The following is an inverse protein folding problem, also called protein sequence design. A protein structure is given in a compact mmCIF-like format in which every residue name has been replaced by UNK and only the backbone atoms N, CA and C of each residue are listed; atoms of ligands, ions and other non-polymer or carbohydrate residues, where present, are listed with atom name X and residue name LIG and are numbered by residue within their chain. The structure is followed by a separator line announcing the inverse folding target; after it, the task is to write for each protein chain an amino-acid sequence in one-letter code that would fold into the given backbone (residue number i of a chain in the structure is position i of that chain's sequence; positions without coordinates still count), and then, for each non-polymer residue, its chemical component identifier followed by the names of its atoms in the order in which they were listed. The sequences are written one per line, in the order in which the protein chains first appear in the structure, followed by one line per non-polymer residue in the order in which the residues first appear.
data_IF_014201613702
#
_entry.id   IF_014201613702
#
_cell.length_a   1.000
_cell.length_b   1.000
_cell.length_c   1.000
_cell.angle_alpha   90.00
_cell.angle_beta   90.00
_cell.angle_gamma   90.00
#
_symmetry.space_group_name_H-M   'P 1'
#
loop_
_entity.id
_entity.type
_entity.pdbx_description
1 polymer ?
#
# COMPACT_ATOMS: atom_id res chain seq x y z
N UNK A 1 -80.20 2.25 -6.35
CA UNK A 1 -79.82 2.55 -4.90
C UNK A 1 -78.00 1.73 -4.97
N UNK A 2 -77.44 2.86 -5.70
CA UNK A 2 -75.63 1.71 -5.75
C UNK A 2 -74.62 2.52 -4.32
N UNK A 3 -74.16 1.72 -3.39
CA UNK A 3 -73.46 1.83 -2.75
C UNK A 3 -72.24 1.52 -3.13
N UNK A 4 -71.39 2.63 -2.87
CA UNK A 4 -70.26 2.56 -3.35
C UNK A 4 -69.29 2.30 -1.84
N UNK A 5 -68.23 1.23 -2.41
CA UNK A 5 -67.46 0.87 -1.23
C UNK A 5 -66.51 1.55 -1.33
N UNK A 6 -66.29 2.14 -0.42
CA UNK A 6 -64.62 2.89 -0.59
C UNK A 6 -63.43 1.46 -0.25
N UNK A 7 -62.40 1.54 -0.90
CA UNK A 7 -60.98 0.71 -0.46
C UNK A 7 -60.48 2.17 0.10
N UNK A 8 -60.31 1.79 1.68
CA UNK A 8 -59.01 2.47 2.08
C UNK A 8 -57.57 1.37 1.63
N UNK A 9 -56.93 2.26 1.13
CA UNK A 9 -55.54 1.40 0.86
C UNK A 9 -54.29 2.13 1.99
N UNK A 10 -54.62 1.37 3.21
CA UNK A 10 -53.22 1.64 4.19
C UNK A 10 -52.01 1.82 3.50
N UNK A 11 -51.45 2.28 3.06
CA UNK A 11 -49.58 2.56 2.84
C UNK A 11 -49.02 2.62 4.04
N UNK A 12 -48.20 1.06 4.26
CA UNK A 12 -47.42 0.99 5.16
C UNK A 12 -46.04 1.21 4.87
N UNK A 13 -45.75 2.33 5.22
CA UNK A 13 -44.58 2.77 4.65
C UNK A 13 -43.66 2.24 6.38
N UNK A 14 -42.67 1.21 5.78
CA UNK A 14 -41.94 0.76 6.53
C UNK A 14 -40.81 1.38 6.60
N UNK A 15 -40.42 2.40 7.23
CA UNK A 15 -39.38 2.76 7.36
C UNK A 15 -38.02 1.87 7.84
N UNK A 16 -37.55 1.39 7.06
CA UNK A 16 -36.41 0.62 7.47
C UNK A 16 -35.38 1.95 8.33
N UNK A 17 -35.25 2.49 9.88
CA UNK A 17 -34.31 2.71 10.12
C UNK A 17 -32.70 1.62 9.53
N UNK A 18 -31.99 2.11 8.67
CA UNK A 18 -30.42 1.97 8.78
C UNK A 18 -30.03 2.24 9.48
N UNK A 19 -29.25 1.51 10.93
CA UNK A 19 -28.44 2.06 11.78
C UNK A 19 -27.61 2.53 11.16
N UNK A 20 -26.83 3.62 11.91
CA UNK A 20 -25.93 4.42 10.70
C UNK A 20 -24.62 3.48 10.90
N UNK A 21 -24.21 3.11 9.77
CA UNK A 21 -22.98 1.74 9.72
C UNK A 21 -22.08 2.74 9.36
N UNK A 22 -21.19 2.64 10.89
CA UNK A 22 -20.22 3.17 11.65
C UNK A 22 -18.72 3.03 10.46
N UNK A 23 -18.69 4.68 9.95
CA UNK A 23 -17.70 5.22 8.99
C UNK A 23 -18.63 6.29 8.09
N UNK A 24 -19.82 5.52 7.62
CA UNK A 24 -20.60 6.00 6.30
C UNK A 24 -21.47 7.18 6.92
N UNK A 25 -21.43 7.64 8.05
CA UNK A 25 -21.99 8.88 8.41
C UNK A 25 -21.17 9.99 8.62
N UNK A 26 -20.08 9.54 8.63
CA UNK A 26 -19.01 10.83 8.53
C UNK A 26 -18.58 11.08 7.39
N UNK A 27 -18.45 12.68 7.23
CA UNK A 27 -18.07 12.82 5.99
C UNK A 27 -16.15 12.73 5.73
N UNK A 28 -15.84 13.55 4.74
CA UNK A 28 -14.25 13.09 4.48
C UNK A 28 -14.00 14.17 5.39
N UNK A 29 -12.51 13.79 6.01
CA UNK A 29 -12.12 14.50 6.96
C UNK A 29 -11.11 16.01 6.22
N UNK A 30 -11.27 17.13 7.55
CA UNK A 30 -10.92 18.19 6.69
C UNK A 30 -9.16 18.46 7.17
N UNK A 31 -8.29 17.70 5.83
CA UNK A 31 -6.80 17.94 6.14
C UNK A 31 -6.34 19.03 6.16
N UNK A 32 -6.98 20.53 5.86
CA UNK A 32 -6.32 21.77 6.86
C UNK A 32 -6.17 21.38 8.06
N UNK A 33 -6.01 20.17 8.68
CA UNK A 33 -6.54 20.74 9.88
C UNK A 33 -5.25 19.30 10.58
N UNK A 34 -4.24 19.71 11.57
CA UNK A 34 -2.94 18.48 11.28
C UNK A 34 -3.50 17.52 12.38
N UNK A 35 -4.37 17.36 13.32
CA UNK A 35 -5.03 16.18 13.54
C UNK A 35 -5.34 15.45 12.81
N UNK A 36 -5.72 15.46 11.24
CA UNK A 36 -5.65 14.50 10.74
C UNK A 36 -5.24 13.95 9.83
N UNK A 37 -3.51 14.37 10.35
CA UNK A 37 -2.17 13.65 9.93
C UNK A 37 -1.83 12.59 11.20
N UNK A 38 -1.16 11.95 10.72
CA UNK A 38 -0.53 10.76 11.51
C UNK A 38 1.06 11.31 11.47
N UNK A 39 1.60 11.85 10.06
CA UNK A 39 3.00 12.52 9.96
C UNK A 39 2.44 13.58 9.12
N UNK A 40 2.90 14.85 9.18
CA UNK A 40 2.38 16.11 9.13
C UNK A 40 3.69 17.02 8.85
N UNK A 41 4.82 17.17 7.74
CA UNK A 41 6.11 17.59 7.02
C UNK A 41 6.96 17.13 8.10
N UNK A 42 7.22 16.09 8.56
CA UNK A 42 8.06 15.72 9.16
C UNK A 42 9.68 15.30 8.87
N UNK A 43 10.11 15.94 8.58
CA UNK A 43 11.87 16.00 8.21
C UNK A 43 12.03 17.37 7.20
N UNK A 44 11.60 18.65 7.42
CA UNK A 44 11.70 19.81 6.83
C UNK A 44 12.91 19.84 5.98
N UNK A 45 13.92 19.61 6.40
CA UNK A 45 14.81 19.45 5.62
C UNK A 45 15.69 18.84 4.67
N UNK A 46 14.55 17.64 4.39
CA UNK A 46 15.04 16.92 3.20
C UNK A 46 14.47 17.22 1.62
N UNK A 47 14.87 16.85 0.49
CA UNK A 47 14.32 17.12 -0.69
C UNK A 47 13.76 16.97 -1.73
N UNK A 48 13.34 15.52 -0.60
CA UNK A 48 11.97 15.02 -1.65
C UNK A 48 10.62 14.93 -0.28
N UNK A 49 9.85 14.53 -0.85
CA UNK A 49 8.52 13.92 0.34
C UNK A 49 8.01 12.53 -0.13
N UNK A 50 7.77 11.93 1.30
CA UNK A 50 7.08 10.99 0.89
C UNK A 50 5.93 10.91 1.96
N UNK A 51 4.61 10.59 0.69
CA UNK A 51 3.17 9.92 1.06
C UNK A 51 2.97 8.71 1.45
N UNK A 52 2.70 8.02 3.11
CA UNK A 52 3.12 7.12 3.47
C UNK A 52 1.58 6.79 3.73
N UNK A 53 0.76 6.03 3.04
CA UNK A 53 -0.42 5.03 3.25
C UNK A 53 -0.92 3.95 4.31
N UNK A 54 -1.08 3.87 5.44
CA UNK A 54 -0.83 3.13 6.22
C UNK A 54 -1.68 1.77 5.80
N UNK A 55 -1.28 0.84 6.58
CA UNK A 55 -2.11 -0.95 6.01
C UNK A 55 -3.22 -1.16 7.55
N UNK A 56 -3.98 -1.86 6.93
CA UNK A 56 -5.03 -2.39 7.86
C UNK A 56 -4.81 -2.66 9.02
N UNK A 57 -4.86 -1.74 10.65
CA UNK A 57 -5.01 -1.88 12.00
C UNK A 57 -5.99 -2.21 12.62
N UNK A 58 -7.01 -1.90 11.73
CA UNK A 58 -8.76 -1.91 12.46
C UNK A 58 -9.37 -3.37 12.51
N UNK A 59 -8.82 -4.04 13.44
CA UNK A 59 -9.58 -5.19 13.66
C UNK A 59 -10.82 -5.52 14.00
N UNK A 60 -11.73 -4.55 14.92
CA UNK A 60 -12.44 -4.47 14.98
C UNK A 60 -14.01 -4.10 14.42
N UNK A 61 -13.93 -2.69 13.94
CA UNK A 61 -15.28 -2.70 12.85
C UNK A 61 -15.46 -3.54 12.14
N UNK A 62 -17.06 -3.30 11.94
CA UNK A 62 -17.42 -4.24 10.33
C UNK A 62 -16.80 -3.48 9.02
N UNK A 63 -16.72 -2.30 9.13
CA UNK A 63 -16.29 -2.05 7.87
C UNK A 63 -15.47 -1.10 7.60
N UNK A 64 -15.45 0.01 7.99
CA UNK A 64 -14.34 1.09 7.97
C UNK A 64 -14.31 2.02 9.50
N UNK A 65 -13.03 1.98 9.85
CA UNK A 65 -12.47 3.00 11.52
C UNK A 65 -13.60 4.06 11.16
N UNK A 66 -13.67 4.91 12.86
CA UNK A 66 -13.94 6.06 12.72
C UNK A 66 -12.80 7.01 12.73
N UNK A 67 -12.95 8.22 12.40
CA UNK A 67 -12.24 9.30 12.73
C UNK A 67 -11.58 9.77 14.06
N UNK A 68 -12.90 9.45 14.83
CA UNK A 68 -12.97 9.54 16.64
C UNK A 68 -12.00 8.75 17.22
N UNK A 69 -11.93 7.04 16.84
CA UNK A 69 -11.41 6.34 17.33
C UNK A 69 -9.98 6.03 17.76
N UNK A 70 -9.51 6.69 18.95
CA UNK A 70 -8.63 7.26 19.46
C UNK A 70 -7.69 6.01 19.34
N UNK A 71 -8.22 4.56 19.80
CA UNK A 71 -7.47 3.26 19.97
C UNK A 71 -6.95 2.88 18.45
N UNK A 72 -7.61 3.14 17.43
CA UNK A 72 -7.35 2.59 16.17
C UNK A 72 -6.75 3.88 15.74
N UNK A 73 -6.65 5.11 15.98
CA UNK A 73 -5.40 5.57 15.65
C UNK A 73 -4.18 5.62 16.20
N UNK A 74 -4.04 5.08 17.06
CA UNK A 74 -2.73 4.71 18.18
C UNK A 74 -2.33 3.70 17.73
N UNK A 75 -3.12 2.44 17.01
CA UNK A 75 -2.52 1.27 16.34
C UNK A 75 -1.92 1.75 15.19
N UNK A 76 -2.80 2.95 14.14
CA UNK A 76 -2.26 3.64 12.91
C UNK A 76 -1.06 3.66 12.91
N UNK A 77 -0.72 4.98 13.98
CA UNK A 77 0.27 5.77 14.11
C UNK A 77 1.44 4.29 14.52
N UNK A 78 1.22 3.79 15.49
CA UNK A 78 2.25 2.45 15.55
C UNK A 78 2.68 1.55 13.94
N UNK A 79 1.46 1.44 13.31
CA UNK A 79 2.02 0.75 12.28
C UNK A 79 3.12 1.24 11.37
N UNK A 80 2.98 2.52 11.14
CA UNK A 80 3.42 4.17 10.37
C UNK A 80 4.48 3.97 11.33
N UNK A 81 4.89 3.92 12.32
CA UNK A 81 6.37 3.58 13.20
C UNK A 81 7.01 2.87 12.86
N UNK A 82 6.75 1.44 12.48
CA UNK A 82 7.39 0.30 11.84
C UNK A 82 7.66 0.22 10.55
N UNK A 83 7.51 1.20 9.87
CA UNK A 83 7.85 1.15 8.44
C UNK A 83 8.47 2.66 8.00
N UNK A 84 8.67 3.94 8.53
CA UNK A 84 9.08 4.88 8.23
C UNK A 84 10.34 5.08 8.28
N UNK A 85 11.23 4.02 8.76
CA UNK A 85 12.84 4.72 8.97
C UNK A 85 13.18 3.72 7.50
N UNK A 86 12.58 3.45 6.88
CA UNK A 86 12.63 2.79 5.58
C UNK A 86 12.98 4.49 4.86
N UNK A 87 12.46 5.57 5.62
CA UNK A 87 12.39 6.38 4.35
C UNK A 87 12.76 7.77 5.25
N UNK A 88 12.36 7.93 6.28
CA UNK A 88 12.91 8.72 7.36
C UNK A 88 13.94 9.69 6.97
N UNK A 89 14.77 9.07 6.49
CA UNK A 89 16.60 9.82 6.52
C UNK A 89 16.65 10.39 5.22
N UNK A 90 15.54 9.85 4.13
CA UNK A 90 15.97 10.07 2.65
C UNK A 90 14.09 11.31 2.36
N UNK A 91 13.24 11.63 3.07
CA UNK A 91 12.28 11.89 2.93
C UNK A 91 11.72 12.79 3.78
N UNK A 92 10.93 13.79 3.59
CA UNK A 92 9.99 14.86 4.37
C UNK A 92 8.38 14.15 4.52
N UNK A 93 8.13 14.01 5.35
CA UNK A 93 6.85 12.57 5.62
C UNK A 93 6.03 13.22 5.81
N UNK A 94 5.03 12.96 5.18
CA UNK A 94 3.12 13.02 5.54
C UNK A 94 2.68 11.81 5.29
N UNK A 95 1.64 11.70 6.27
CA UNK A 95 0.76 10.09 6.45
C UNK A 95 -0.65 10.55 6.84
N UNK A 96 -1.50 10.40 6.18
CA UNK A 96 -2.53 10.79 6.46
C UNK A 96 -3.70 10.28 7.32
N UNK A 97 -4.01 10.02 8.52
CA UNK A 97 -5.56 9.30 9.02
C UNK A 97 -6.50 9.39 7.94
N UNK A 98 -6.87 8.14 7.24
CA UNK A 98 -8.12 7.81 6.96
C UNK A 98 -9.08 6.72 7.32
N UNK A 99 -10.01 6.71 6.73
CA UNK A 99 -11.15 5.93 7.20
C UNK A 99 -11.03 4.76 6.82
N UNK A 100 -9.98 3.97 7.39
CA UNK A 100 -9.72 2.69 6.32
C UNK A 100 -10.49 1.62 6.88
N UNK A 101 -10.51 0.52 5.41
CA UNK A 101 -11.39 -0.49 5.48
C UNK A 101 -10.44 -1.03 6.70
N UNK A 102 -11.49 -1.75 7.13
CA UNK A 102 -11.50 -2.73 8.46
C UNK A 102 -10.88 -4.32 7.86
N UNK A 103 -10.15 -4.90 8.75
CA UNK A 103 -9.81 -6.31 8.86
C UNK A 103 -11.32 -7.09 8.12
N UNK A 104 -12.05 -7.09 8.20
CA UNK A 104 -13.51 -7.81 8.21
C UNK A 104 -13.99 -7.50 6.57
N UNK A 105 -13.28 -7.06 6.19
CA UNK A 105 -14.12 -6.28 4.86
C UNK A 105 -13.01 -7.25 3.55
N UNK A 106 -12.06 -7.55 4.02
CA UNK A 106 -10.99 -8.43 3.19
C UNK A 106 -11.41 -9.98 3.32
N UNK A 107 -12.64 -10.62 4.00
CA UNK A 107 -12.99 -11.84 4.40
C UNK A 107 -14.17 -11.77 2.74
N UNK A 108 -14.71 -10.36 2.66
CA UNK A 108 -15.89 -10.19 1.40
C UNK A 108 -15.61 -10.78 -0.04
N UNK A 109 -16.20 -10.60 -0.80
CA UNK A 109 -16.11 -11.32 -1.66
C UNK A 109 -15.64 -9.50 -2.79
N UNK A 110 -15.15 -9.44 -3.80
CA UNK A 110 -14.51 -8.16 -4.59
C UNK A 110 -15.07 -6.95 -4.82
N UNK A 111 -16.65 -7.55 -5.16
CA UNK A 111 -17.12 -6.64 -5.19
C UNK A 111 -18.28 -6.19 -4.21
N UNK A 112 -18.66 -6.63 -2.63
CA UNK A 112 -18.97 -6.68 -1.84
C UNK A 112 -18.10 -5.82 -1.00
N UNK A 113 -16.54 -5.83 -0.94
CA UNK A 113 -15.58 -4.82 -0.36
C UNK A 113 -15.32 -3.23 -1.03
N UNK A 114 -15.72 -3.39 -2.27
CA UNK A 114 -15.54 -2.23 -3.20
C UNK A 114 -15.98 -1.34 -2.48
N UNK A 115 -17.02 -0.79 -1.85
CA UNK A 115 -18.11 0.12 -1.15
C UNK A 115 -16.91 0.99 -0.07
N UNK A 116 -16.22 -0.22 0.83
CA UNK A 116 -15.50 0.20 1.96
C UNK A 116 -14.02 0.69 1.61
N UNK A 117 -13.76 -0.01 0.46
CA UNK A 117 -12.42 0.15 -0.01
C UNK A 117 -12.39 1.68 -0.77
N UNK A 118 -13.61 1.86 -1.75
CA UNK A 118 -13.57 3.35 -1.90
C UNK A 118 -13.96 4.59 -1.18
N UNK A 119 -14.94 4.30 -0.07
CA UNK A 119 -14.48 5.24 1.29
C UNK A 119 -13.46 5.16 1.62
N UNK A 120 -12.71 4.17 2.21
CA UNK A 120 -10.92 4.81 2.28
C UNK A 120 -10.50 5.79 1.39
N UNK A 121 -10.59 5.54 0.07
CA UNK A 121 -10.26 5.91 -0.95
C UNK A 121 -10.38 7.41 -0.83
N UNK A 122 -11.66 7.49 -0.60
CA UNK A 122 -12.25 9.00 -0.53
C UNK A 122 -11.48 10.04 0.37
N UNK A 123 -11.15 9.53 1.30
CA UNK A 123 -10.14 10.33 2.11
C UNK A 123 -8.11 10.50 1.52
N UNK A 124 -8.33 9.44 1.14
CA UNK A 124 -6.85 9.44 0.64
C UNK A 124 -6.55 10.23 -0.43
N UNK A 125 -7.54 10.38 -1.70
CA UNK A 125 -7.25 11.14 -2.78
C UNK A 125 -7.75 12.89 -2.32
N UNK A 126 -8.62 13.39 -1.10
CA UNK A 126 -8.66 14.24 -0.16
C UNK A 126 -7.54 14.67 0.02
N UNK A 127 -6.50 13.79 0.97
CA UNK A 127 -5.68 13.91 1.72
C UNK A 127 -4.33 14.57 0.78
N UNK A 128 -4.54 13.67 -0.39
CA UNK A 128 -3.24 13.59 -1.50
C UNK A 128 -3.90 14.93 -2.38
N UNK A 129 -4.98 15.24 -2.25
CA UNK A 129 -5.34 17.22 -3.48
C UNK A 129 -4.86 18.00 -1.96
N UNK A 130 -5.07 17.73 -0.52
CA UNK A 130 -4.44 19.20 0.36
C UNK A 130 -3.02 18.46 -0.01
N UNK A 131 -2.05 17.78 0.34
CA UNK A 131 -0.68 17.79 0.43
C UNK A 131 -0.58 18.34 -1.57
N UNK A 132 -1.06 18.00 -2.09
CA UNK A 132 -0.46 18.40 -3.79
C UNK A 132 -0.49 20.10 -3.77
N UNK A 133 -1.80 20.92 -3.46
CA UNK A 133 -2.23 21.91 -3.22
C UNK A 133 -1.35 23.09 -2.13
N UNK A 134 -1.43 22.36 -1.44
CA UNK A 134 -0.55 23.77 0.00
C UNK A 134 0.86 22.99 0.33
N UNK A 135 1.36 21.59 -0.03
CA UNK A 135 2.57 21.43 0.90
C UNK A 135 3.46 21.14 -0.19
N UNK A 136 3.41 20.07 -1.12
CA UNK A 136 4.11 19.63 -2.01
C UNK A 136 5.06 20.67 -3.12
N UNK A 137 4.49 21.58 -3.46
CA UNK A 137 5.42 23.16 -4.21
C UNK A 137 6.24 22.21 -5.14
N UNK A 138 5.38 21.31 -6.51
CA UNK A 138 6.33 20.97 -7.48
C UNK A 138 7.73 19.58 -6.87
N UNK A 139 8.02 19.26 -5.71
CA UNK A 139 9.33 18.79 -4.73
C UNK A 139 8.80 17.21 -5.20
N UNK A 140 9.98 16.49 -5.59
CA UNK A 140 10.01 14.89 -5.85
C UNK A 140 9.00 14.43 -4.80
N UNK A 141 8.65 13.06 -5.38
CA UNK A 141 7.24 12.46 -4.53
C UNK A 141 7.97 10.83 -4.30
N UNK A 142 7.92 9.92 -3.27
CA UNK A 142 7.83 8.71 -3.10
C UNK A 142 6.57 8.41 -2.82
N UNK A 143 5.74 7.65 -2.68
CA UNK A 143 4.83 6.85 -2.60
C UNK A 143 4.83 5.82 -2.11
N UNK A 144 4.29 5.51 -0.79
CA UNK A 144 4.42 4.26 -0.29
C UNK A 144 3.67 3.81 0.57
N UNK A 145 3.24 2.60 0.37
CA UNK A 145 2.31 1.75 1.53
C UNK A 145 2.24 0.51 1.33
N UNK A 146 1.62 -0.41 2.64
CA UNK A 146 1.53 -1.60 3.08
C UNK A 146 0.43 -2.22 2.90
N UNK A 147 0.27 -3.22 2.36
CA UNK A 147 -1.09 -4.21 2.56
C UNK A 147 -2.22 -2.85 1.86
N UNK A 148 -3.17 -2.33 2.65
CA UNK A 148 -4.43 -1.92 2.24
C UNK A 148 -3.50 -0.06 1.40
N UNK A 149 -2.25 0.23 2.53
CA UNK A 149 -1.77 1.42 1.99
C UNK A 149 -1.36 1.39 0.58
N UNK A 150 -0.58 -0.02 0.10
CA UNK A 150 -0.07 -0.46 -1.36
C UNK A 150 -1.37 -0.61 -2.52
N UNK A 151 -3.13 -0.87 -1.88
CA UNK A 151 -3.97 -0.67 -2.73
C UNK A 151 -4.41 0.94 -2.98
N UNK A 152 -3.85 1.39 -2.15
CA UNK A 152 -4.89 2.64 -1.77
C UNK A 152 -3.26 3.92 -3.11
N UNK A 153 -2.63 3.56 -3.57
CA UNK A 153 -1.17 3.60 -3.69
C UNK A 153 -1.44 3.54 -5.48
N UNK A 154 -1.77 2.10 -5.38
CA UNK A 154 -2.39 2.14 -7.07
C UNK A 154 -3.39 3.16 -7.61
N UNK A 155 -4.25 3.37 -6.62
CA UNK A 155 -5.25 4.21 -7.07
C UNK A 155 -5.48 5.40 -7.04
N UNK A 156 -3.98 5.77 -6.45
CA UNK A 156 -3.49 7.55 -6.87
C UNK A 156 -2.75 7.22 -7.68
N UNK A 157 -2.18 6.19 -8.48
CA UNK A 157 -1.37 6.27 -9.51
C UNK A 157 -2.88 6.33 -10.92
N UNK A 158 -4.04 5.36 -10.40
CA UNK A 158 -4.91 5.47 -11.97
C UNK A 158 -5.31 6.74 -11.80
N UNK A 159 -5.72 8.03 -10.79
CA UNK A 159 -6.44 8.61 -10.80
C UNK A 159 -5.79 10.09 -11.14
N UNK A 160 -4.24 10.23 -10.54
CA UNK A 160 -3.31 11.07 -10.44
C UNK A 160 -2.39 11.46 -11.34
N UNK A 161 -1.73 10.35 -11.55
CA UNK A 161 -0.86 10.19 -12.15
C UNK A 161 -0.33 9.96 -13.98
N UNK A 162 -1.46 9.96 -14.67
CA UNK A 162 -2.02 9.90 -16.01
C UNK A 162 -1.65 11.53 -16.25
N UNK A 163 -1.51 12.77 -15.07
CA UNK A 163 -0.78 13.85 -15.36
C UNK A 163 0.75 13.69 -15.70
N UNK A 164 1.25 14.36 -16.87
CA UNK A 164 2.31 14.22 -17.11
C UNK A 164 3.09 14.77 -15.73
N UNK A 165 2.35 16.23 -15.08
CA UNK A 165 3.43 17.71 -15.16
C UNK A 165 3.58 16.69 -13.60
N UNK A 166 2.95 15.98 -12.86
CA UNK A 166 2.77 15.41 -11.82
C UNK A 166 3.77 14.43 -11.93
N UNK A 167 3.40 13.35 -12.96
CA UNK A 167 4.30 11.70 -12.98
C UNK A 167 5.65 12.21 -12.84
N UNK A 168 5.92 13.30 -14.06
CA UNK A 168 7.65 13.75 -13.47
C UNK A 168 8.53 14.29 -12.25
N UNK A 169 7.61 14.01 -10.89
CA UNK A 169 7.78 14.41 -9.81
C UNK A 169 8.12 13.09 -9.35
N UNK A 170 7.57 11.54 -9.59
CA UNK A 170 7.33 10.69 -8.99
C UNK A 170 8.75 9.90 -9.02
N UNK A 171 9.32 9.98 -7.72
CA UNK A 171 10.45 8.73 -7.38
C UNK A 171 10.39 7.42 -7.70
N UNK A 172 9.65 7.05 -7.19
CA UNK A 172 9.24 5.31 -6.96
C UNK A 172 8.08 5.58 -6.46
N UNK A 173 7.20 4.29 -6.22
CA UNK A 173 5.97 3.49 -5.99
C UNK A 173 6.51 2.55 -4.81
N UNK A 174 5.96 2.54 -3.03
CA UNK A 174 6.93 1.34 -2.96
C UNK A 174 5.41 0.80 -2.69
N UNK A 175 4.60 -0.31 -3.24
CA UNK A 175 3.33 -0.48 -2.84
C UNK A 175 3.77 -1.97 -2.56
N UNK A 176 4.06 -2.32 -0.76
CA UNK A 176 4.31 -3.82 -0.39
C UNK A 176 3.47 -4.57 0.45
N UNK A 177 3.63 -5.88 0.08
CA UNK A 177 2.46 -6.63 0.40
C UNK A 177 1.02 -6.61 -0.56
N UNK A 178 0.85 -5.99 -1.50
CA UNK A 178 -0.18 -6.03 -2.64
C UNK A 178 0.18 -6.25 -4.02
N UNK A 179 -0.42 -7.16 -4.48
CA UNK A 179 0.48 -7.55 -5.89
C UNK A 179 0.07 -6.38 -7.03
N UNK A 180 0.97 -6.23 -7.53
CA UNK A 180 1.10 -5.12 -8.84
C UNK A 180 0.52 -5.89 -10.12
N UNK A 181 -0.21 -5.84 -10.90
CA UNK A 181 -1.06 -6.90 -11.38
C UNK A 181 -1.15 -6.59 -12.84
N UNK A 182 -0.69 -7.71 -13.69
CA UNK A 182 -0.49 -7.58 -15.56
C UNK A 182 -1.63 -6.90 -15.71
N UNK A 183 -2.53 -7.51 -15.04
CA UNK A 183 -3.86 -6.96 -15.50
C UNK A 183 -4.24 -4.84 -15.54
N UNK A 184 -3.30 -4.90 -14.18
CA UNK A 184 -3.36 -3.51 -13.75
C UNK A 184 -2.47 -2.61 -15.13
N UNK A 185 -1.61 -2.99 -15.19
CA UNK A 185 -0.55 -2.05 -15.96
C UNK A 185 -0.99 -1.95 -17.15
N UNK A 186 -1.48 -3.15 -18.05
CA UNK A 186 -2.28 -3.31 -19.03
C UNK A 186 -3.47 -2.11 -19.31
N UNK A 187 -4.45 -1.99 -17.75
CA UNK A 187 -5.31 -0.86 -18.10
C UNK A 187 -4.75 0.36 -17.88
N UNK A 188 -3.44 0.96 -17.23
CA UNK A 188 -3.21 1.98 -17.01
C UNK A 188 -1.99 1.88 -17.04
N UNK A 189 -1.01 2.95 -17.62
CA UNK A 189 0.09 2.62 -18.71
C UNK A 189 1.18 3.35 -17.94
N UNK A 190 0.13 4.81 -16.65
CA UNK A 190 0.98 5.19 -15.88
C UNK A 190 1.52 4.24 -14.49
N UNK A 191 1.24 3.36 -14.45
CA UNK A 191 1.12 2.32 -13.47
C UNK A 191 2.61 0.99 -13.89
N UNK A 192 3.93 1.44 -13.65
CA UNK A 192 4.93 1.11 -14.44
C UNK A 192 5.95 0.10 -13.73
N UNK A 193 5.97 -1.28 -13.62
CA UNK A 193 6.95 -2.16 -12.98
C UNK A 193 8.02 -1.89 -12.61
N UNK A 194 9.09 -1.83 -11.51
CA UNK A 194 10.12 -1.87 -11.63
C UNK A 194 11.07 -2.45 -12.67
N UNK A 195 12.10 -2.45 -13.00
CA UNK A 195 12.81 -3.47 -13.80
C UNK A 195 14.28 -3.82 -13.35
N UNK A 196 14.94 -2.65 -12.72
CA UNK A 196 15.38 -3.08 -11.97
C UNK A 196 15.91 -1.85 -10.66
N UNK A 197 17.64 -2.08 -10.05
CA UNK A 197 17.60 -1.48 -9.11
C UNK A 197 17.25 0.33 -8.86
N UNK A 198 17.58 0.75 -10.02
CA UNK A 198 17.66 2.41 -10.03
C UNK A 198 16.48 3.24 -10.42
N UNK A 199 15.41 2.21 -11.48
CA UNK A 199 14.39 3.02 -12.30
C UNK A 199 13.79 4.05 -11.63
N UNK A 200 13.00 4.98 -12.21
CA UNK A 200 12.58 5.99 -11.71
C UNK A 200 10.93 5.95 -12.18
N UNK A 201 10.31 6.48 -11.51
CA UNK A 201 8.75 6.67 -12.36
C UNK A 201 8.33 5.27 -11.86
N UNK A 202 8.68 4.53 -11.15
CA UNK A 202 8.32 2.61 -11.01
C UNK A 202 7.49 2.56 -9.81
N UNK A 203 6.66 1.53 -9.70
CA UNK A 203 5.92 0.59 -9.00
C UNK A 203 7.33 -0.57 -8.25
N UNK A 204 7.71 -0.39 -6.74
CA UNK A 204 8.32 -1.53 -6.66
C UNK A 204 7.22 -2.23 -5.58
N UNK A 205 7.20 -4.10 -6.07
CA UNK A 205 6.27 -4.50 -4.93
C UNK A 205 6.62 -5.71 -5.32
N UNK A 206 5.92 -6.60 -4.29
CA UNK A 206 6.00 -7.63 -3.53
C UNK A 206 5.32 -8.46 -2.43
N UNK A 207 5.39 -9.33 -2.56
CA UNK A 207 4.81 -10.45 -1.56
C UNK A 207 5.39 -11.12 -1.05
N UNK A 208 5.79 -11.78 0.25
CA UNK A 208 6.29 -13.01 0.46
C UNK A 208 6.03 -14.09 1.39
N UNK A 209 6.24 -15.11 0.81
CA UNK A 209 5.84 -16.83 1.46
C UNK A 209 6.96 -17.99 1.50
N UNK A 210 6.65 -19.00 2.25
CA UNK A 210 7.68 -19.99 2.41
C UNK A 210 7.46 -20.92 0.94
N UNK A 211 8.52 -21.22 0.58
CA UNK A 211 8.30 -22.16 -0.74
C UNK A 211 7.09 -23.04 -0.73
N UNK A 212 6.30 -23.84 0.12
CA UNK A 212 5.46 -24.88 0.44
C UNK A 212 3.87 -23.84 0.36
N UNK A 213 3.74 -22.79 0.08
CA UNK A 213 2.58 -22.04 0.05
C UNK A 213 2.47 -21.85 -1.65
N UNK A 214 1.28 -22.10 -2.00
CA UNK A 214 0.63 -21.87 -3.55
C UNK A 214 -0.35 -20.64 -3.18
N UNK A 215 -1.19 -20.36 -2.23
CA UNK A 215 -1.72 -19.26 -2.26
C UNK A 215 -1.94 -18.84 -1.49
N UNK A 216 -2.59 -17.74 -1.29
CA UNK A 216 -2.77 -16.62 0.08
C UNK A 216 -4.06 -15.80 -0.61
N UNK A 217 -4.57 -15.11 0.85
CA UNK A 217 -6.17 -14.23 0.23
C UNK A 217 -5.00 -12.70 -0.35
N UNK A 218 -4.16 -12.56 -0.32
CA UNK A 218 -3.79 -10.91 -0.93
C UNK A 218 -3.09 -11.82 -2.15
N UNK A 219 -2.09 -13.16 -2.61
CA UNK A 219 -1.79 -13.94 -3.82
C UNK A 219 -2.62 -15.03 -3.99
N UNK A 220 -3.95 -14.96 -4.49
CA UNK A 220 -4.40 -16.07 -4.92
C UNK A 220 -3.32 -17.28 -6.08
N UNK A 221 -3.97 -18.08 -6.16
CA UNK A 221 -3.58 -19.20 -7.02
C UNK A 221 -3.34 -18.42 -9.21
N UNK A 222 -4.23 -17.44 -9.16
CA UNK A 222 -4.49 -17.01 -10.50
C UNK A 222 -3.92 -16.15 -10.53
N UNK A 223 -3.10 -15.59 -9.42
CA UNK A 223 -2.38 -13.71 -9.37
C UNK A 223 -1.20 -14.26 -10.63
N UNK A 224 -1.53 -13.01 -11.12
CA UNK A 224 0.17 -12.85 -12.40
C UNK A 224 0.30 -11.32 -12.07
N UNK A 225 1.36 -11.55 -10.86
CA UNK A 225 1.88 -10.00 -10.20
C UNK A 225 3.34 -9.88 -10.89
N UNK A 226 3.33 -8.64 -11.21
CA UNK A 226 4.78 -8.26 -11.59
C UNK A 226 5.96 -7.43 -10.11
N UNK A 227 6.21 -8.55 -10.30
CA UNK A 227 7.28 -8.48 -8.67
C UNK A 227 8.74 -7.74 -8.58
N UNK A 228 9.38 -7.54 -8.21
CA UNK A 228 10.59 -7.19 -8.14
C UNK A 228 11.47 -7.96 -7.21
N UNK A 229 12.68 -8.54 -7.11
CA UNK A 229 13.00 -9.10 -5.94
C UNK A 229 13.71 -8.35 -5.04
N UNK A 230 13.82 -7.90 -3.74
CA UNK A 230 14.41 -7.16 -2.93
C UNK A 230 15.65 -6.94 -2.57
N UNK A 231 16.57 -7.98 -3.14
CA UNK A 231 17.85 -7.87 -3.40
C UNK A 231 18.70 -7.90 -4.31
N UNK A 232 18.00 -8.39 -5.09
CA UNK A 232 18.83 -8.62 -6.46
C UNK A 232 18.34 -7.29 -7.61
N UNK A 233 17.22 -7.13 -6.89
CA UNK A 233 16.31 -6.14 -7.88
C UNK A 233 16.18 -6.72 -9.68
N UNK A 234 16.01 -7.82 -9.76
CA UNK A 234 15.18 -8.96 -11.05
C UNK A 234 13.83 -9.32 -10.73
N UNK A 235 13.44 -8.92 -12.00
CA UNK A 235 12.13 -9.55 -11.96
C UNK A 235 12.00 -11.41 -12.81
N UNK A 236 13.13 -12.00 -12.92
CA UNK A 236 12.79 -13.09 -13.12
C UNK A 236 13.10 -14.19 -11.73
N UNK A 237 13.17 -15.51 -11.77
CA UNK A 237 13.29 -16.47 -11.10
C UNK A 237 14.79 -16.46 -10.85
N UNK A 238 15.50 -15.58 -10.58
CA UNK A 238 17.15 -15.87 -10.60
C UNK A 238 17.26 -15.92 -8.78
N UNK A 239 17.42 -16.67 -8.05
CA UNK A 239 17.53 -16.19 -6.64
C UNK A 239 18.81 -15.62 -6.69
N UNK A 240 18.43 -14.83 -5.28
CA UNK A 240 19.15 -14.04 -4.31
C UNK A 240 20.08 -14.50 -3.28
N UNK A 241 21.30 -14.43 -2.73
CA UNK A 241 21.74 -14.89 -2.08
C UNK A 241 21.56 -14.44 -0.53
N UNK A 242 21.48 -15.00 0.65
CA UNK A 242 21.64 -14.15 1.85
C UNK A 242 22.13 -13.06 2.42
N UNK A 243 23.51 -13.11 1.86
CA UNK A 243 24.60 -12.36 1.63
C UNK A 243 24.40 -10.77 0.73
N UNK A 244 22.98 -10.68 0.18
CA UNK A 244 22.79 -9.70 -0.46
C UNK A 244 22.09 -9.04 0.47
N UNK A 245 21.09 -9.69 1.39
CA UNK A 245 20.30 -9.17 2.32
C UNK A 245 21.17 -8.06 3.75
N UNK A 246 20.93 -7.05 3.49
CA UNK A 246 21.78 -6.14 4.17
C UNK A 246 21.10 -5.94 5.86
N UNK A 247 20.06 -6.45 5.88
CA UNK A 247 19.74 -6.57 7.26
C UNK A 247 18.40 -6.48 7.36
N UNK A 248 17.71 -8.04 7.61
CA UNK A 248 16.32 -7.88 8.33
C UNK A 248 16.13 -6.69 9.79
N UNK A 249 15.17 -5.43 9.89
CA UNK A 249 14.37 -4.98 10.91
C UNK A 249 13.40 -5.02 11.45
N UNK A 250 13.37 -5.77 12.41
CA UNK A 250 11.91 -5.55 12.96
C UNK A 250 12.01 -5.18 14.52
N UNK A 251 10.77 -3.78 14.05
CA UNK A 251 10.66 -3.17 14.49
C UNK A 251 9.42 -2.69 15.84
N UNK A 252 9.21 -1.79 16.73
CA UNK A 252 7.99 -2.03 17.45
C UNK A 252 7.31 -0.95 17.01
N UNK A 253 6.16 -0.61 17.47
CA UNK A 253 5.25 0.20 17.21
C UNK A 253 5.48 1.90 18.00
N UNK A 254 6.85 2.10 18.60
CA UNK A 254 8.01 3.17 18.52
C UNK A 254 8.29 3.31 17.18
N UNK A 255 8.36 2.57 16.64
CA UNK A 255 9.88 2.69 15.72
C UNK A 255 11.15 2.22 16.07
N UNK A 256 11.34 1.81 17.24
CA UNK A 256 12.53 1.25 17.62
C UNK A 256 13.15 0.04 16.62
N UNK A 257 13.84 -0.33 16.20
CA UNK A 257 14.64 -1.52 16.11
C UNK A 257 15.10 -2.42 17.14
N UNK A 258 13.64 -3.42 17.29
CA UNK A 258 14.19 -4.13 18.01
C UNK A 258 15.11 -5.44 18.14
N UNK A 259 15.03 -6.33 16.96
CA UNK A 259 16.09 -6.91 16.24
C UNK A 259 16.61 -6.88 14.80
N UNK A 260 17.69 -6.62 14.24
CA UNK A 260 18.30 -6.28 13.24
C UNK A 260 19.20 -7.68 13.02
N UNK A 261 19.08 -7.81 11.68
CA UNK A 261 19.96 -9.27 11.37
C UNK A 261 20.28 -9.67 9.92
N UNK A 262 21.13 -8.79 9.73
CA UNK A 262 22.34 -8.70 8.58
C UNK A 262 22.38 -10.40 7.81
N UNK A 263 22.10 -10.79 6.86
CA UNK A 263 21.98 -12.09 5.83
C UNK A 263 20.71 -12.60 6.34
N UNK A 264 19.70 -12.46 6.95
CA UNK A 264 18.60 -13.62 7.70
C UNK A 264 18.22 -14.23 6.61
N UNK A 265 17.67 -13.92 5.01
CA UNK A 265 17.47 -14.70 4.41
C UNK A 265 17.87 -14.21 3.01
N UNK A 266 17.89 -15.20 2.02
CA UNK A 266 18.13 -15.11 0.40
C UNK A 266 16.05 -15.18 0.09
N UNK A 267 16.17 -14.63 -1.27
CA UNK A 267 15.09 -14.91 -1.73
C UNK A 267 14.89 -15.32 -3.48
N UNK A 268 13.94 -15.79 -3.69
CA UNK A 268 13.60 -16.10 -5.40
C UNK A 268 12.03 -15.31 -5.87
N UNK A 269 11.99 -15.41 -7.18
CA UNK A 269 10.52 -15.01 -7.58
C UNK A 269 10.03 -16.24 -8.20
N UNK A 270 9.12 -16.71 -7.09
CA UNK A 270 7.72 -17.55 -8.43
C UNK A 270 6.91 -17.14 -9.18
N UNK A 271 8.20 -16.96 -10.75
CA UNK A 271 7.56 -16.50 -12.01
C UNK A 271 5.93 -16.76 -12.15
N UNK A 272 5.43 -17.72 -11.62
CA UNK A 272 4.14 -18.10 -12.17
C UNK A 272 3.43 -17.59 -11.39
N UNK A 273 3.57 -17.02 -10.33
CA UNK A 273 2.14 -16.06 -9.48
C UNK A 273 2.69 -14.73 -9.31
N UNK A 274 3.96 -14.50 -9.21
CA UNK A 274 4.65 -13.13 -8.93
C UNK A 274 5.15 -13.29 -7.56
N UNK A 275 5.40 -13.76 -6.56
CA UNK A 275 4.93 -13.53 -5.27
C UNK A 275 7.37 -13.89 -4.94
N UNK A 276 7.53 -13.81 -4.08
CA UNK A 276 8.72 -13.48 -3.55
C UNK A 276 8.87 -15.18 -2.71
N UNK A 277 9.41 -15.68 -2.64
CA UNK A 277 9.49 -16.96 -2.15
C UNK A 277 11.33 -16.71 -1.26
N UNK A 278 10.87 -16.96 0.23
CA UNK A 278 11.80 -16.80 0.71
C UNK A 278 12.31 -18.19 2.09
N UNK A 279 13.09 -19.23 1.75
CA UNK A 279 13.49 -20.30 1.88
C UNK A 279 14.71 -20.41 3.28
N UNK A 280 15.08 -19.85 3.71
CA UNK A 280 16.15 -19.55 4.66
C UNK A 280 15.04 -19.24 6.12
N UNK A 281 14.16 -19.74 6.23
CA UNK A 281 13.64 -18.83 7.66
C UNK A 281 12.52 -20.43 7.76
N UNK A 282 12.44 -20.31 9.15
CA UNK A 282 11.12 -21.30 9.72
C UNK A 282 9.93 -20.39 9.68
N UNK A 283 8.94 -21.03 9.39
CA UNK A 283 7.67 -20.40 9.19
C UNK A 283 6.75 -20.35 10.35
N UNK A 284 7.57 -21.47 11.47
CA UNK A 284 7.29 -21.20 12.77
C UNK A 284 7.63 -20.30 13.78
N UNK A 285 8.67 -19.61 13.02
CA UNK A 285 9.46 -18.30 14.04
C UNK A 285 8.77 -17.10 13.29
N UNK A 286 8.08 -17.14 12.50
CA UNK A 286 7.75 -15.96 11.64
C UNK A 286 5.91 -16.66 11.30
N UNK A 287 5.28 -16.21 12.56
CA UNK A 287 3.34 -17.03 12.50
C UNK A 287 3.10 -15.52 11.72
N UNK A 288 1.98 -16.10 11.16
CA UNK A 288 1.25 -15.14 10.28
C UNK A 288 0.27 -14.28 11.37
N UNK A 289 0.28 -13.37 11.68
CA UNK A 289 -0.38 -12.16 12.33
C UNK A 289 -2.16 -11.98 11.77
N UNK A 290 -2.30 -12.00 10.78
CA UNK A 290 -3.45 -11.66 9.70
C UNK A 290 -4.14 -12.79 9.85
N UNK A 291 -5.74 -12.75 10.23
CA UNK A 291 -6.38 -13.82 9.97
C UNK A 291 -6.86 -14.26 8.60
N UNK A 292 -6.69 -15.75 9.02
CA UNK A 292 -7.20 -16.42 7.33
C UNK A 292 -6.08 -16.66 6.05
N UNK A 293 -4.16 -15.87 6.86
CA UNK A 293 -3.64 -16.21 6.34
C UNK A 293 -2.90 -17.64 6.76
N UNK A 294 -2.28 -18.29 5.78
CA UNK A 294 -2.00 -19.77 6.01
C UNK A 294 -0.25 -19.50 6.50
N UNK A 295 -0.10 -20.79 7.84
CA UNK A 295 1.42 -20.72 7.84
C UNK A 295 2.31 -20.50 7.11
N UNK A 296 3.73 -19.70 7.07
CA UNK A 296 4.62 -19.44 5.75
C UNK A 296 3.87 -18.08 4.96
N UNK A 297 2.96 -17.94 4.91
CA UNK A 297 2.48 -16.66 4.52
C UNK A 297 3.05 -15.02 5.34
N UNK A 298 4.33 -14.54 5.08
CA UNK A 298 4.88 -13.81 5.83
C UNK A 298 4.80 -12.41 5.18
N UNK A 299 2.99 -11.79 5.21
CA UNK A 299 2.61 -10.73 4.73
C UNK A 299 3.61 -9.44 5.72
N UNK A 300 3.58 -9.63 6.65
CA UNK A 300 4.09 -8.78 8.01
C UNK A 300 5.38 -8.41 7.66
N UNK A 301 5.93 -9.18 7.45
CA UNK A 301 7.39 -9.40 7.53
C UNK A 301 7.85 -8.84 5.89
N UNK A 302 6.95 -8.63 5.20
CA UNK A 302 7.98 -7.94 3.62
C UNK A 302 8.28 -7.12 3.96
N UNK A 303 8.25 -5.88 4.53
CA UNK A 303 9.08 -5.19 4.14
C UNK A 303 10.18 -5.23 5.36
N UNK A 304 10.04 -6.13 6.65
CA UNK A 304 10.80 -6.26 7.92
C UNK A 304 11.93 -6.68 7.17
N UNK A 305 11.75 -8.13 6.44
CA UNK A 305 13.30 -8.86 5.82
C UNK A 305 13.88 -8.61 5.10
N UNK A 306 13.72 -7.03 4.33
CA UNK A 306 14.49 -6.61 3.95
C UNK A 306 14.53 -5.24 3.95
N UNK A 307 14.38 -4.93 4.50
CA UNK A 307 14.41 -3.53 5.46
C UNK A 307 15.72 -2.38 5.09
N UNK A 308 16.48 -3.21 5.37
CA UNK A 308 17.83 -2.18 5.03
C UNK A 308 17.86 -1.98 3.59
N UNK A 309 17.47 -3.07 2.66
CA UNK A 309 17.65 -3.11 1.24
C UNK A 309 16.71 -2.06 0.53
N UNK A 310 15.15 -2.20 1.22
CA UNK A 310 14.57 -0.74 0.74
C UNK A 310 15.07 0.24 1.06
N UNK A 311 15.41 0.19 2.67
CA UNK A 311 15.71 1.81 2.82
C UNK A 311 17.15 2.36 1.85
N UNK A 312 18.09 1.47 1.54
CA UNK A 312 19.16 1.65 0.61
C UNK A 312 18.69 1.80 -0.65
N UNK A 313 17.57 1.34 -1.36
CA UNK A 313 16.90 1.70 -2.71
C UNK A 313 16.36 2.84 -2.46
N UNK A 314 15.27 3.22 -1.20
CA UNK A 314 15.10 4.63 -1.53
C UNK A 314 15.81 5.62 -1.54
N UNK A 315 16.91 5.54 -1.02
CA UNK A 315 18.07 6.73 -0.44
C UNK A 315 18.69 6.75 -2.32
N UNK A 316 18.78 5.65 -2.91
CA UNK A 316 19.52 5.64 -4.27
C UNK A 316 18.57 6.20 -5.46
N UNK A 317 17.82 5.73 -5.28
CA UNK A 317 16.61 6.29 -5.90
C UNK A 317 16.43 7.77 -6.07
N UNK A 318 16.11 8.45 -4.53
CA UNK A 318 15.83 9.49 -4.68
C UNK A 318 17.51 10.20 -4.62
N UNK A 319 18.61 9.73 -4.62
CA UNK A 319 19.41 10.78 -5.40
C UNK A 319 20.42 10.58 -6.75
N UNK A 320 19.60 9.58 -7.28
CA UNK A 320 19.26 9.61 -8.57
C UNK A 320 18.18 10.27 -9.77
N UNK A 321 17.20 10.21 -8.96
CA UNK A 321 16.06 11.57 -9.49
C UNK A 321 16.80 12.83 -9.42
N UNK A 322 17.35 13.17 -8.33
CA UNK A 322 17.78 15.02 -7.57
C UNK A 322 19.10 15.02 -8.84
N UNK A 323 19.44 14.35 -9.17
CA UNK A 323 20.80 14.33 -10.42
C UNK A 323 20.02 14.36 -11.73
N UNK A 324 18.92 13.66 -12.16
CA UNK A 324 18.50 13.47 -13.31
C UNK A 324 17.42 14.27 -13.54
N UNK A 325 16.11 14.39 -12.61
CA UNK A 325 15.60 15.97 -12.31
C UNK A 325 14.06 15.27 -12.97
N UNK A 326 14.16 13.97 -13.33
CA UNK A 326 12.56 13.32 -14.09
C UNK A 326 12.88 11.69 -13.72
N UNK A 327 11.85 10.88 -13.80
CA UNK A 327 11.81 9.87 -14.40
C UNK A 327 12.73 9.34 -15.42
N UNK A 328 12.70 8.12 -15.48
CA UNK A 328 13.09 7.39 -16.96
C UNK A 328 11.90 7.31 -17.58
N UNK A 329 12.26 7.86 -19.19
CA UNK A 329 11.25 7.93 -20.11
C UNK A 329 10.79 5.91 -20.41
N UNK A 330 9.34 5.94 -20.36
CA UNK A 330 9.01 4.96 -20.38
C UNK A 330 9.30 4.53 -21.72
N UNK A 331 10.14 3.49 -21.92
CA UNK A 331 10.27 2.64 -23.42
C UNK A 331 8.96 2.93 -24.53
N UNK A 332 8.68 3.56 -25.44
CA UNK A 332 7.70 3.25 -26.65
C UNK A 332 7.73 1.45 -27.10
N UNK A 333 7.21 0.63 -26.27
CA UNK A 333 6.69 -0.93 -26.88
C UNK A 333 6.76 -0.03 -28.44
N UNK A 334 7.74 -0.84 -29.07
CA UNK A 334 7.61 -0.95 -30.73
C UNK A 334 6.66 -1.63 -31.59
N UNK A 335 5.66 -1.46 -31.86
CA UNK A 335 4.75 -2.35 -32.31
C UNK A 335 5.22 -3.60 -32.60
N UNK A 336 5.38 -4.55 -32.88
CA UNK A 336 5.19 -5.94 -32.85
C UNK A 336 4.42 -5.70 -34.22
N UNK A 337 5.43 -5.78 -35.47
CA UNK A 337 4.44 -6.28 -36.70
C UNK A 337 4.18 -7.73 -36.64
N UNK A 338 3.40 -7.99 -36.88
CA UNK A 338 2.86 -9.47 -37.28
C UNK A 338 3.16 -9.75 -38.54
#
# INVERSE_FOLDING_TARGET
MKTIRLFLLLLLCAALALAPVCGMGEGVPDYSLPENWAYYAIGEEKDADLFLICPTVDMQNEYNMSMDDKETKASFLGALNMERGIYEDTARLYAPYYRQAAMKVYSMEPYEREPWLALAYEDISAAFDWYLAHENAGRPIVLAGFSQGADMCYRLLEEYFGDEALYRQLIAVYAIGWPCTVEMTAQYPQIVSATGEHDLGVVVSFDCEAPEVSQTLITPAETRALTINPLNWKMDGTPADRSENLGACFTNYSGEIVREEAGLCGCYIDERRGVVKVPDVDPADYPPIVPGLPEGAYHIYDYQFFFRNLQKNVADRTERFLQTGAPDEVAEETPVTK
#
